data_IF_856341190893
#
_entry.id   IF_856341190893
#
_cell.length_a   1.000
_cell.length_b   1.000
_cell.length_c   1.000
_cell.angle_alpha   90.00
_cell.angle_beta   90.00
_cell.angle_gamma   90.00
#
_symmetry.space_group_name_H-M   'P 1'
#
loop_
_entity.id
_entity.type
_entity.pdbx_description
1 polymer ?
#
# COMPACT_ATOMS: atom_id res chain seq x y z
N UNK A 1 -1.83 -23.22 3.43
CA UNK A 1 -0.58 -23.41 4.14
C UNK A 1 0.02 -22.02 3.43
N UNK A 2 1.38 -21.77 4.34
CA UNK A 2 2.05 -20.71 3.88
C UNK A 2 3.32 -21.09 3.57
N UNK A 3 3.80 -21.40 2.04
CA UNK A 3 5.34 -21.18 1.95
C UNK A 3 6.14 -20.69 2.33
N UNK A 4 6.69 -20.31 3.81
CA UNK A 4 8.12 -19.59 4.47
C UNK A 4 9.22 -20.51 4.45
N UNK A 5 9.94 -19.04 3.75
CA UNK A 5 11.68 -19.87 3.95
C UNK A 5 12.48 -18.94 4.73
N UNK A 6 13.00 -19.68 5.06
CA UNK A 6 14.49 -18.68 6.42
C UNK A 6 15.59 -18.50 5.37
N UNK A 7 16.26 -17.33 5.57
CA UNK A 7 16.77 -16.65 5.00
C UNK A 7 17.61 -15.64 5.49
N UNK A 8 18.76 -15.07 4.50
CA UNK A 8 19.69 -13.91 5.02
C UNK A 8 19.45 -12.87 4.08
N UNK A 9 19.32 -11.56 4.08
CA UNK A 9 19.16 -10.05 3.07
C UNK A 9 20.95 -9.77 2.74
N UNK A 10 20.80 -10.65 1.17
CA UNK A 10 21.98 -10.33 0.51
C UNK A 10 22.33 -9.21 -0.55
N UNK A 11 21.29 -8.46 -0.39
CA UNK A 11 21.51 -7.05 -1.29
C UNK A 11 20.38 -6.22 -1.18
N UNK A 12 20.13 -4.64 -1.35
CA UNK A 12 19.44 -3.98 -1.19
C UNK A 12 19.49 -2.76 -2.68
N UNK A 13 18.32 -3.55 -3.28
CA UNK A 13 18.54 -3.11 -4.56
C UNK A 13 17.84 -1.77 -5.08
N UNK A 14 16.97 -1.45 -4.55
CA UNK A 14 16.15 -0.09 -3.74
C UNK A 14 15.60 -0.06 -2.42
N UNK A 15 16.06 1.36 -1.80
CA UNK A 15 15.34 1.56 -0.33
C UNK A 15 14.54 3.20 -0.51
N UNK A 16 12.80 2.56 -0.10
CA UNK A 16 12.26 3.55 0.12
C UNK A 16 11.68 3.79 1.30
N UNK A 17 10.90 4.55 1.89
CA UNK A 17 10.59 4.56 3.38
C UNK A 17 9.50 3.19 3.64
N UNK A 18 8.45 3.39 2.37
CA UNK A 18 7.69 2.56 2.86
C UNK A 18 7.23 1.54 2.16
N UNK A 19 9.12 0.88 1.18
CA UNK A 19 8.55 -0.26 0.21
C UNK A 19 10.29 -0.48 -0.02
N UNK A 20 10.78 -1.33 0.33
CA UNK A 20 12.25 -1.93 -0.27
C UNK A 20 12.24 -2.86 -0.95
N UNK A 21 12.79 -2.76 -2.11
CA UNK A 21 13.42 -4.11 -3.17
C UNK A 21 14.83 -4.63 -2.40
N UNK A 22 15.02 -5.74 -2.30
CA UNK A 22 15.87 -6.65 -1.81
C UNK A 22 16.05 -8.10 -2.27
N UNK A 23 17.17 -8.56 -2.26
CA UNK A 23 17.48 -10.20 -2.40
C UNK A 23 17.88 -10.77 -0.94
N UNK A 24 17.20 -12.08 -0.78
CA UNK A 24 17.26 -12.89 0.15
C UNK A 24 17.80 -14.00 -0.40
N UNK A 25 18.95 -14.37 -0.10
CA UNK A 25 20.04 -15.67 -0.86
C UNK A 25 19.72 -15.02 -1.98
N UNK A 26 20.16 -14.43 -2.81
CA UNK A 26 20.02 -13.38 -4.34
C UNK A 26 18.81 -14.03 -4.85
N UNK A 27 17.85 -14.19 -4.24
CA UNK A 27 16.09 -14.37 -4.69
C UNK A 27 15.41 -12.78 -4.58
N UNK A 28 15.45 -12.47 -5.89
CA UNK A 28 14.35 -11.20 -5.58
C UNK A 28 13.07 -11.06 -4.44
N UNK A 29 13.14 -10.08 -3.44
CA UNK A 29 12.55 -9.59 -2.24
C UNK A 29 11.86 -8.44 -2.29
N UNK A 30 10.48 -8.42 -1.65
CA UNK A 30 9.78 -7.18 -1.48
C UNK A 30 10.03 -6.89 0.39
N UNK A 31 10.01 -5.90 0.71
CA UNK A 31 9.82 -5.51 2.45
C UNK A 31 8.59 -4.34 2.19
N UNK A 32 8.18 -3.94 3.20
CA UNK A 32 7.20 -3.14 3.46
C UNK A 32 7.37 -2.69 4.79
N UNK A 33 8.46 -1.88 5.20
CA UNK A 33 9.16 -1.30 6.48
C UNK A 33 8.51 -1.02 7.33
N UNK A 34 7.41 0.27 6.91
CA UNK A 34 6.02 0.44 7.72
C UNK A 34 5.29 -1.02 8.30
N UNK A 35 5.31 -1.67 8.02
CA UNK A 35 4.84 -2.79 8.41
C UNK A 35 5.36 -3.71 8.67
N UNK A 36 6.44 -4.62 7.96
CA UNK A 36 7.37 -5.67 8.98
C UNK A 36 8.83 -5.02 9.91
N UNK A 37 8.87 -3.69 10.10
CA UNK A 37 10.19 -3.18 10.21
C UNK A 37 11.48 -2.78 9.37
N UNK A 38 12.64 -2.00 9.97
CA UNK A 38 13.53 -1.71 8.91
C UNK A 38 14.52 -2.98 8.70
N UNK A 39 14.95 -2.73 7.37
CA UNK A 39 15.79 -4.02 6.84
C UNK A 39 17.29 -3.55 6.58
N UNK A 40 18.20 -4.47 6.17
CA UNK A 40 19.58 -3.78 6.21
C UNK A 40 20.23 -5.21 5.98
N UNK A 41 21.17 -4.99 5.01
CA UNK A 41 22.45 -5.98 4.91
C UNK A 41 22.57 -7.26 5.56
N UNK A 42 22.30 -8.62 5.54
CA UNK A 42 22.68 -9.07 6.68
C UNK A 42 21.80 -9.66 7.35
N UNK A 43 20.25 -9.16 7.48
CA UNK A 43 19.28 -9.31 8.32
C UNK A 43 18.97 -10.72 7.95
N UNK A 44 18.53 -11.81 8.89
CA UNK A 44 17.82 -13.01 8.95
C UNK A 44 16.28 -12.76 9.07
N UNK A 45 16.05 -13.68 8.09
CA UNK A 45 14.10 -12.97 7.34
C UNK A 45 14.01 -14.14 7.31
N UNK A 46 12.50 -14.42 7.35
CA UNK A 46 11.46 -15.24 6.69
C UNK A 46 10.99 -14.98 5.75
N UNK A 47 10.74 -15.02 4.31
CA UNK A 47 10.05 -15.10 3.18
C UNK A 47 8.95 -15.54 2.72
N UNK A 48 7.94 -15.18 2.28
CA UNK A 48 6.87 -16.17 1.49
C UNK A 48 7.85 -16.44 0.36
N UNK A 49 7.52 -17.41 -0.11
CA UNK A 49 7.83 -17.43 -1.63
C UNK A 49 6.96 -18.42 -2.48
N UNK A 50 5.85 -19.06 -1.45
CA UNK A 50 4.72 -19.49 -2.91
C UNK A 50 4.47 -19.10 -4.27
N UNK A 51 4.10 -17.84 -4.87
CA UNK A 51 3.34 -17.49 -5.49
C UNK A 51 4.76 -17.20 -6.80
N UNK A 52 5.85 -16.97 -6.13
CA UNK A 52 7.02 -17.28 -7.17
C UNK A 52 7.43 -18.81 -7.63
N UNK A 53 7.40 -19.57 -6.70
CA UNK A 53 7.53 -21.54 -6.64
C UNK A 53 6.63 -21.78 -7.40
N UNK A 54 5.22 -21.11 -7.24
CA UNK A 54 3.76 -21.47 -8.43
C UNK A 54 3.98 -20.85 -9.93
N UNK A 55 4.79 -19.80 -9.95
CA UNK A 55 4.94 -19.23 -11.36
C UNK A 55 3.43 -18.63 -11.38
N UNK A 56 2.90 -18.07 -9.74
CA UNK A 56 1.89 -17.12 -10.77
C UNK A 56 2.05 -15.56 -10.07
N UNK A 57 1.11 -15.03 -10.37
CA UNK A 57 1.34 -13.61 -9.92
C UNK A 57 2.01 -12.56 -8.69
N UNK A 58 2.72 -12.76 -8.78
CA UNK A 58 4.02 -12.31 -7.71
C UNK A 58 4.86 -10.78 -8.24
N UNK A 59 4.47 -10.42 -9.46
CA UNK A 59 5.25 -9.75 -9.60
C UNK A 59 6.93 -9.81 -9.83
N UNK A 60 7.02 -11.25 -9.36
CA UNK A 60 8.68 -11.74 -10.05
C UNK A 60 9.06 -11.92 -9.05
N UNK A 61 8.70 -11.55 -7.18
CA UNK A 61 9.83 -11.98 -6.42
C UNK A 61 9.04 -12.25 -5.09
N UNK A 62 9.67 -12.83 -4.08
CA UNK A 62 9.30 -12.82 -2.99
C UNK A 62 8.96 -12.10 -1.77
N UNK A 63 8.10 -12.32 -1.02
CA UNK A 63 7.18 -10.96 0.18
C UNK A 63 8.63 -11.15 1.41
N UNK A 64 8.94 -10.83 1.90
CA UNK A 64 9.13 -10.42 3.38
C UNK A 64 8.52 -10.87 4.17
N UNK A 65 8.10 -11.68 5.09
CA UNK A 65 6.98 -12.11 5.86
C UNK A 65 7.67 -11.52 7.48
N UNK A 66 8.74 -11.77 7.67
CA UNK A 66 9.12 -10.71 9.17
C UNK A 66 10.68 -11.19 9.08
N UNK A 67 11.28 -10.37 9.81
CA UNK A 67 12.69 -10.12 9.87
C UNK A 67 13.36 -10.52 11.73
N UNK A 68 13.56 -11.21 11.69
CA UNK A 68 13.94 -11.93 12.26
C UNK A 68 15.09 -11.82 13.12
N UNK A 69 15.83 -10.89 12.50
CA UNK A 69 17.09 -9.81 13.55
C UNK A 69 16.71 -8.35 13.84
N UNK A 70 15.77 -7.49 13.44
CA UNK A 70 15.48 -6.28 13.88
C UNK A 70 14.01 -6.07 14.00
N UNK A 71 12.71 -6.82 13.33
CA UNK A 71 11.79 -6.88 13.29
C UNK A 71 10.89 -7.22 14.18
N UNK A 72 11.43 -7.83 14.98
CA UNK A 72 10.87 -8.01 16.40
C UNK A 72 10.71 -7.14 17.04
N UNK A 73 9.73 -7.81 18.33
CA UNK A 73 9.23 -6.60 19.40
C UNK A 73 9.47 -5.17 19.11
N UNK A 74 8.90 -5.24 18.05
CA UNK A 74 8.34 -3.44 17.42
C UNK A 74 7.14 -3.20 18.27
N UNK A 75 7.46 -1.81 19.27
CA UNK A 75 5.93 -1.38 19.10
C UNK A 75 4.71 -1.43 18.54
N UNK A 76 3.78 -0.71 19.10
CA UNK A 76 2.11 -1.22 18.20
C UNK A 76 2.25 0.52 17.84
N UNK A 77 1.89 0.04 16.98
CA UNK A 77 1.50 1.57 15.77
C UNK A 77 0.74 2.55 17.04
N UNK A 78 0.78 4.08 17.35
CA UNK A 78 0.20 4.30 18.69
C UNK A 78 -1.01 5.22 17.60
N UNK A 79 -2.28 5.64 18.39
CA UNK A 79 -3.69 5.48 18.49
C UNK A 79 -4.27 5.02 17.18
N UNK A 80 -3.84 3.45 17.08
CA UNK A 80 -4.50 2.75 16.21
C UNK A 80 -6.06 2.54 17.20
N UNK A 81 -6.52 1.62 16.70
CA UNK A 81 -8.35 1.17 17.23
C UNK A 81 -8.69 0.53 16.50
N UNK A 82 -7.66 -0.03 15.11
CA UNK A 82 -8.66 -0.70 14.23
C UNK A 82 -7.48 -1.18 13.71
N UNK A 83 -8.03 -3.07 13.35
CA UNK A 83 -6.89 -3.72 12.55
C UNK A 83 -7.68 -4.04 11.21
N UNK A 84 -6.30 -4.20 10.43
CA UNK A 84 -6.71 -4.42 9.18
C UNK A 84 -5.55 -5.76 8.96
N UNK A 85 -6.65 -6.57 8.07
CA UNK A 85 -6.57 -8.08 7.80
C UNK A 85 -6.68 -9.18 9.19
N UNK A 86 -7.81 -8.53 9.96
CA UNK A 86 -8.47 -9.12 11.47
C UNK A 86 -8.20 -10.87 10.99
N UNK A 87 -7.18 -11.57 12.47
CA UNK A 87 -7.42 -12.88 12.46
C UNK A 87 -6.56 -13.73 11.59
N UNK A 88 -5.77 -12.55 10.59
CA UNK A 88 -4.47 -13.66 9.88
C UNK A 88 -3.26 -13.35 10.49
N UNK A 89 -2.21 -14.28 10.10
CA UNK A 89 -1.05 -13.96 10.54
C UNK A 89 -0.39 -12.75 10.02
N UNK A 90 -0.20 -11.72 9.11
CA UNK A 90 -0.13 -10.64 8.98
C UNK A 90 -1.68 -9.14 9.31
N UNK A 91 -1.81 -9.18 10.73
CA UNK A 91 -2.87 -8.88 11.11
C UNK A 91 -1.95 -7.54 11.75
N UNK A 92 -2.52 -5.91 11.13
CA UNK A 92 -2.03 -4.89 11.69
C UNK A 92 -2.48 -3.97 11.93
N UNK A 93 -2.28 -2.70 13.53
CA UNK A 93 -3.39 -1.94 13.61
C UNK A 93 -2.48 -0.83 12.76
N UNK A 94 -3.72 -0.38 12.58
CA UNK A 94 -3.79 1.03 11.70
C UNK A 94 -4.92 1.85 12.01
N UNK A 95 -3.85 3.43 12.44
CA UNK A 95 -5.05 4.21 12.34
C UNK A 95 -5.90 4.81 11.54
N UNK A 96 -7.05 4.43 11.33
CA UNK A 96 -7.93 5.56 10.12
C UNK A 96 -7.82 6.60 10.48
N UNK A 97 -7.97 7.15 8.91
CA UNK A 97 -7.98 8.55 9.31
C UNK A 97 -9.41 9.18 9.08
N UNK A 98 -10.59 8.70 8.79
CA UNK A 98 -12.05 8.96 9.86
C UNK A 98 -12.31 8.53 10.94
N UNK A 99 -11.04 8.53 12.16
CA UNK A 99 -11.25 8.78 13.74
C UNK A 99 -10.92 10.07 13.95
N UNK A 100 -10.02 10.90 12.79
CA UNK A 100 -10.15 12.58 13.41
C UNK A 100 -9.93 13.02 12.47
N UNK A 101 -10.00 12.90 11.41
CA UNK A 101 -10.13 13.91 9.95
C UNK A 101 -11.95 13.81 9.79
N UNK A 102 -11.84 15.33 9.16
CA UNK A 102 -13.35 16.06 8.68
C UNK A 102 -13.80 14.96 7.81
N UNK A 103 -15.04 14.26 7.92
CA UNK A 103 -15.96 13.88 6.65
C UNK A 103 -16.94 14.49 5.98
N UNK A 104 -17.18 14.92 5.05
CA UNK A 104 -18.43 15.56 4.47
C UNK A 104 -19.75 14.46 4.23
N UNK A 105 -20.74 14.86 4.33
CA UNK A 105 -22.11 14.02 4.65
C UNK A 105 -22.22 13.54 3.45
N UNK A 106 -21.80 14.35 1.89
CA UNK A 106 -22.43 14.30 0.53
C UNK A 106 -20.93 14.80 -0.06
N UNK A 107 -20.92 14.34 -1.52
CA UNK A 107 -20.26 14.32 -2.07
C UNK A 107 -19.96 15.95 -3.09
N UNK A 108 -21.67 16.15 -3.19
CA UNK A 108 -21.73 17.48 -3.96
C UNK A 108 -21.29 17.57 -5.51
N UNK A 109 -20.89 16.54 -6.09
CA UNK A 109 -21.18 16.83 -7.25
C UNK A 109 -19.14 16.03 -7.50
N UNK A 110 -18.57 15.89 -6.90
CA UNK A 110 -17.26 15.36 -6.77
C UNK A 110 -16.94 14.67 -7.76
N UNK A 111 -16.50 14.67 -9.18
CA UNK A 111 -16.11 13.93 -10.08
C UNK A 111 -15.10 12.54 -9.21
N UNK A 112 -15.43 11.12 -9.39
CA UNK A 112 -15.43 9.81 -9.17
C UNK A 112 -14.37 9.22 -10.70
N UNK A 113 -13.46 9.00 -10.91
CA UNK A 113 -13.19 7.79 -12.02
C UNK A 113 -13.20 6.31 -11.84
N UNK A 114 -14.04 5.65 -11.55
CA UNK A 114 -13.88 3.93 -11.23
C UNK A 114 -13.38 3.57 -12.99
N UNK A 115 -12.01 3.12 -12.45
CA UNK A 115 -11.16 2.42 -13.01
C UNK A 115 -11.71 0.44 -13.20
N UNK A 116 -11.86 0.22 -14.04
CA UNK A 116 -11.76 -1.95 -13.45
C UNK A 116 -10.29 -2.38 -13.61
N UNK A 117 -9.09 -1.74 -14.27
CA UNK A 117 -7.82 -2.32 -13.93
C UNK A 117 -6.94 -0.89 -13.16
N UNK A 118 -5.82 -1.78 -12.38
CA UNK A 118 -5.37 -0.87 -11.79
C UNK A 118 -4.30 -0.16 -12.54
N UNK A 119 -4.02 -0.77 -13.78
CA UNK A 119 -3.23 -0.05 -14.92
C UNK A 119 -3.69 1.47 -15.65
N UNK A 120 -4.83 1.39 -15.26
CA UNK A 120 -5.62 2.52 -15.56
C UNK A 120 -5.67 3.82 -14.72
N UNK A 121 -5.03 3.85 -13.78
CA UNK A 121 -5.04 4.85 -12.99
C UNK A 121 -3.54 5.60 -13.78
N UNK A 122 -2.40 5.49 -14.06
CA UNK A 122 -1.51 6.26 -15.09
C UNK A 122 -2.31 7.51 -15.87
N UNK A 123 -2.90 6.40 -17.18
CA UNK A 123 -3.53 7.54 -17.75
C UNK A 123 -4.50 7.94 -17.48
N UNK A 124 -5.90 7.97 -16.68
CA UNK A 124 -6.50 8.37 -16.32
C UNK A 124 -5.87 9.78 -15.36
N UNK A 125 -5.16 9.83 -14.30
CA UNK A 125 -4.31 11.06 -14.06
C UNK A 125 -3.92 12.07 -15.26
N UNK A 126 -3.22 11.31 -15.75
CA UNK A 126 -2.50 11.97 -17.20
C UNK A 126 -3.93 12.78 -17.72
N UNK A 127 -4.86 12.03 -18.35
CA UNK A 127 -5.94 12.90 -19.04
C UNK A 127 -6.76 14.10 -17.96
N UNK A 128 -6.70 14.07 -16.33
CA UNK A 128 -7.37 15.08 -15.89
C UNK A 128 -6.49 16.28 -15.76
N UNK A 129 -5.28 15.89 -15.82
CA UNK A 129 -4.35 16.79 -16.30
C UNK A 129 -3.37 17.72 -14.92
N UNK A 130 -2.33 18.17 -14.54
CA UNK A 130 -1.38 18.51 -13.44
C UNK A 130 -2.13 19.73 -12.63
N UNK A 131 -3.17 20.25 -13.17
CA UNK A 131 -4.09 21.42 -12.77
C UNK A 131 -5.23 21.36 -11.99
N UNK A 132 -5.41 19.79 -11.83
CA UNK A 132 -6.22 19.50 -10.78
C UNK A 132 -5.64 18.80 -9.49
N UNK A 133 -6.25 19.12 -8.40
CA UNK A 133 -5.47 18.02 -7.14
C UNK A 133 -6.10 17.07 -6.88
N UNK A 134 -6.04 15.87 -7.63
CA UNK A 134 -6.47 14.64 -7.43
C UNK A 134 -5.77 14.08 -6.50
N UNK A 135 -7.11 13.03 -6.28
CA UNK A 135 -6.91 11.75 -5.00
C UNK A 135 -6.89 10.93 -5.66
N UNK A 136 -6.18 9.41 -5.29
CA UNK A 136 -6.47 7.97 -5.51
C UNK A 136 -6.91 7.49 -4.17
N UNK A 137 -7.95 6.45 -4.80
CA UNK A 137 -8.32 5.55 -3.49
C UNK A 137 -8.40 4.43 -4.36
N UNK A 138 -7.34 3.46 -3.65
CA UNK A 138 -7.51 2.04 -3.94
C UNK A 138 -8.73 1.13 -3.17
N UNK A 139 -9.37 0.34 -4.09
CA UNK A 139 -10.33 -0.44 -3.92
C UNK A 139 -10.00 -2.02 -3.42
N UNK A 140 -10.54 -2.40 -2.66
CA UNK A 140 -10.02 -4.13 -2.03
C UNK A 140 -9.55 -4.71 -2.79
N UNK A 141 -9.64 -4.39 -4.10
CA UNK A 141 -9.43 -5.86 -4.76
C UNK A 141 -8.72 -6.74 -5.02
N UNK A 142 -7.59 -6.19 -5.07
CA UNK A 142 -6.35 -7.43 -4.42
C UNK A 142 -6.02 -7.54 -3.31
N UNK A 143 -6.21 -6.92 -1.89
CA UNK A 143 -5.96 -5.97 -0.82
C UNK A 143 -4.69 -5.99 -0.27
N UNK A 144 -4.03 -5.21 -1.63
CA UNK A 144 -2.28 -4.96 -1.77
C UNK A 144 -2.17 -3.68 -0.86
N UNK A 145 -1.03 -3.62 -0.94
CA UNK A 145 -0.20 -2.16 -0.18
C UNK A 145 -0.16 -1.29 -1.14
N UNK A 146 -0.63 0.17 -1.18
CA UNK A 146 -0.56 1.51 -2.21
C UNK A 146 0.97 1.10 -2.12
N UNK A 147 1.97 1.54 -1.31
CA UNK A 147 3.19 1.15 -1.36
C UNK A 147 4.14 0.62 -2.70
N UNK A 148 3.16 -0.55 -3.15
CA UNK A 148 3.60 -1.88 -3.81
C UNK A 148 3.58 -0.70 -5.47
N UNK A 149 2.97 0.14 -5.51
CA UNK A 149 2.58 0.50 -6.97
C UNK A 149 3.76 1.57 -7.21
N UNK A 150 4.45 1.41 -8.09
CA UNK A 150 5.63 2.28 -9.03
C UNK A 150 4.61 3.59 -9.75
N UNK A 151 3.33 2.94 -10.12
CA UNK A 151 2.79 4.15 -11.16
C UNK A 151 2.43 5.36 -10.20
N UNK A 152 1.83 4.92 -9.01
CA UNK A 152 1.01 5.68 -7.79
C UNK A 152 2.68 6.89 -7.43
N UNK A 153 3.49 6.06 -7.49
CA UNK A 153 5.21 7.04 -7.18
C UNK A 153 5.25 7.99 -7.59
N UNK A 154 5.16 7.52 -9.18
CA UNK A 154 5.91 8.13 -10.21
C UNK A 154 4.65 9.47 -10.44
N UNK A 155 3.10 9.28 -10.15
CA UNK A 155 2.28 9.75 -10.43
C UNK A 155 2.28 11.45 -9.27
N UNK A 156 2.48 10.93 -8.06
CA UNK A 156 3.03 11.78 -7.49
C UNK A 156 4.44 12.63 -7.72
N UNK A 157 5.42 12.06 -7.47
CA UNK A 157 6.44 12.82 -8.04
C UNK A 157 6.21 13.78 -9.32
N UNK A 158 5.57 13.79 -9.88
CA UNK A 158 5.22 14.34 -11.41
C UNK A 158 3.69 15.70 -11.27
N UNK A 159 3.45 15.27 -9.67
CA UNK A 159 2.20 16.25 -9.08
C UNK A 159 1.14 15.98 -9.61
N UNK A 160 0.85 15.36 -10.25
CA UNK A 160 -0.17 14.34 -11.09
C UNK A 160 -1.10 13.52 -10.15
N UNK A 161 -0.63 13.15 -9.05
CA UNK A 161 -1.41 12.33 -8.10
C UNK A 161 -1.28 13.37 -6.99
N UNK A 162 -2.31 13.80 -5.92
CA UNK A 162 -1.63 14.54 -4.35
C UNK A 162 -1.57 13.37 -3.34
N UNK A 163 -2.64 12.46 -3.30
CA UNK A 163 -2.46 11.35 -2.50
C UNK A 163 -3.25 9.96 -2.93
N UNK A 164 -2.64 9.07 -1.80
CA UNK A 164 -3.26 7.86 -2.20
C UNK A 164 -3.49 6.78 -1.26
N UNK A 165 -4.96 6.71 -0.79
CA UNK A 165 -5.14 6.38 0.22
C UNK A 165 -6.15 4.87 -0.04
N UNK A 166 -5.52 3.89 1.07
CA UNK A 166 -5.70 2.51 1.15
C UNK A 166 -7.36 2.19 1.56
N UNK A 167 -8.43 1.73 1.27
CA UNK A 167 -9.91 1.68 1.54
C UNK A 167 -9.81 0.01 1.93
N UNK A 168 -10.62 -0.29 3.18
CA UNK A 168 -10.79 -1.58 3.65
C UNK A 168 -9.64 -2.61 3.72
N UNK A 169 -9.47 -3.95 3.03
CA UNK A 169 -8.22 -4.64 3.27
C UNK A 169 -7.06 -4.37 2.45
N UNK A 170 -7.36 -3.15 1.63
CA UNK A 170 -5.88 -2.41 1.32
C UNK A 170 -4.81 -1.45 2.69
N UNK A 171 -3.36 -1.67 2.34
CA UNK A 171 -3.10 -1.41 3.35
C UNK A 171 -1.82 -0.09 3.08
N UNK A 172 -1.25 0.60 4.01
CA UNK A 172 0.22 1.09 3.49
C UNK A 172 -0.04 2.57 2.55
N UNK A 173 -1.58 2.93 3.08
CA UNK A 173 -1.87 4.38 2.06
C UNK A 173 -0.61 5.02 2.76
N UNK A 174 -1.20 6.57 2.36
CA UNK A 174 -0.89 7.83 2.58
C UNK A 174 -1.82 7.95 3.42
N UNK A 175 -2.63 7.40 3.70
CA UNK A 175 -4.12 7.24 4.70
C UNK A 175 -5.04 6.07 4.54
N UNK A 176 -5.29 5.77 5.33
CA UNK A 176 -6.08 4.21 5.24
C UNK A 176 -7.57 4.76 5.72
N UNK A 177 -8.18 3.89 5.38
CA UNK A 177 -9.97 4.42 5.65
C UNK A 177 -10.30 2.62 5.94
N UNK A 178 -11.42 2.77 6.26
CA UNK A 178 -12.07 1.35 7.08
C UNK A 178 -12.78 0.62 5.40
N UNK A 179 -13.61 2.04 5.16
CA UNK A 179 -14.47 2.14 3.92
C UNK A 179 -13.75 3.12 2.31
N UNK A 180 -14.48 2.96 1.35
CA UNK A 180 -14.33 3.49 -0.10
C UNK A 180 -15.26 5.13 0.72
N UNK A 181 -16.04 4.57 1.29
CA UNK A 181 -17.61 5.95 1.50
C UNK A 181 -16.48 6.94 2.46
N UNK A 182 -15.88 6.49 3.07
CA UNK A 182 -15.03 6.98 4.14
C UNK A 182 -14.21 7.94 3.43
N UNK A 183 -13.22 7.12 2.41
CA UNK A 183 -12.29 7.77 1.76
C UNK A 183 -12.70 8.83 0.70
N UNK A 184 -14.06 8.82 0.28
CA UNK A 184 -14.43 9.60 -0.98
C UNK A 184 -14.87 10.77 -0.13
N UNK A 185 -15.66 10.86 1.26
CA UNK A 185 -16.45 11.65 2.32
C UNK A 185 -15.03 12.32 2.71
N UNK A 186 -13.71 11.82 2.82
CA UNK A 186 -12.87 12.58 3.18
C UNK A 186 -12.26 13.23 2.31
N UNK A 187 -12.07 13.09 1.00
CA UNK A 187 -11.66 13.54 -0.25
C UNK A 187 -12.73 15.19 -0.62
N UNK A 188 -13.86 14.78 -0.19
CA UNK A 188 -14.48 15.81 -0.92
C UNK A 188 -13.99 17.04 0.41
N UNK A 189 -14.15 16.36 1.87
CA UNK A 189 -13.84 17.51 2.97
C UNK A 189 -12.80 18.11 2.79
N UNK A 190 -11.31 17.55 2.13
CA UNK A 190 -10.27 17.80 1.82
C UNK A 190 -10.09 18.62 0.86
N UNK A 191 -10.58 18.99 0.15
CA UNK A 191 -10.80 19.96 -0.87
C UNK A 191 -10.38 18.98 -2.32
N UNK A 192 -10.25 18.04 -2.51
CA UNK A 192 -9.71 17.38 -3.82
C UNK A 192 -10.79 17.50 -5.00
N UNK A 193 -10.57 17.96 -5.92
CA UNK A 193 -11.46 18.46 -7.40
C UNK A 193 -11.57 17.24 -8.24
N UNK A 194 -10.81 16.13 -7.81
CA UNK A 194 -11.00 14.36 -8.55
C UNK A 194 -10.78 13.59 -8.04
N UNK A 195 -11.64 12.16 -7.60
CA UNK A 195 -10.91 11.30 -7.54
C UNK A 195 -10.72 9.97 -8.50
N UNK A 196 -9.49 9.09 -8.21
CA UNK A 196 -9.57 7.82 -9.44
C UNK A 196 -9.49 6.68 -8.40
N UNK A 197 -10.34 5.30 -8.31
CA UNK A 197 -10.46 4.39 -7.85
C UNK A 197 -9.93 3.33 -8.62
N UNK A 198 -9.56 2.35 -8.15
CA UNK A 198 -9.31 1.45 -9.00
C UNK A 198 -8.49 -0.24 -8.17
N UNK A 199 -8.65 -1.39 -8.81
CA UNK A 199 -8.57 -2.66 -7.92
C UNK A 199 -7.46 -2.96 -7.02
N UNK A 200 -6.32 -2.25 -7.84
CA UNK A 200 -4.47 -2.60 -7.11
C UNK A 200 -4.14 -1.04 -7.24
N UNK A 201 -2.99 -0.94 -7.11
CA UNK A 201 -2.38 0.20 -6.81
C UNK A 201 -1.95 1.08 -7.64
N UNK A 202 -1.87 -0.01 -8.91
CA UNK A 202 -1.15 0.33 -9.91
C UNK A 202 0.01 -0.21 -10.66
#
# INVERSE_FOLDING_TARGET
MLSLRRGQVSAIVEQLEELVRLEVDARPSVAYPRLTGPVALGDDVLVNVQALDLGLGSGGFDVLYANLTRGLGLPPTEGAHVIKLPYTPLQVAVPHAEESERLAERLDGLPVVCCSLHSQLAPVCAGLGPDLRVAYVQLQGGALPVSLSDAVRALKQRGLLAVAAAAGACLDGDLDFVTVAAALAWARAAGYEAVACAPGPG
#
